data_IF_961636173407
#
_entry.id   IF_961636173407
#
_cell.length_a   1.000
_cell.length_b   1.000
_cell.length_c   1.000
_cell.angle_alpha   90.00
_cell.angle_beta   90.00
_cell.angle_gamma   90.00
#
_symmetry.space_group_name_H-M   'P 1'
#
loop_
_entity.id
_entity.type
_entity.pdbx_description
1 polymer ?
#
# COMPACT_ATOMS: atom_id res chain seq x y z
N UNK A 1 -7.16 -22.83 15.52
CA UNK A 1 -6.82 -23.67 14.89
C UNK A 1 -5.56 -24.43 15.16
N UNK A 2 -5.59 -25.66 14.74
CA UNK A 2 -4.12 -26.35 15.66
C UNK A 2 -2.91 -26.05 14.59
N UNK A 3 -1.85 -25.53 15.24
CA UNK A 3 -0.26 -24.91 14.44
C UNK A 3 -0.14 -26.23 13.56
N UNK A 4 0.27 -25.97 12.42
CA UNK A 4 0.63 -26.77 11.08
C UNK A 4 2.23 -27.29 11.55
N UNK A 5 2.78 -28.17 11.55
CA UNK A 5 4.11 -28.48 12.23
C UNK A 5 5.40 -28.12 11.28
N UNK A 6 4.89 -27.58 9.93
CA UNK A 6 5.79 -27.04 8.50
C UNK A 6 6.24 -25.51 9.11
N UNK A 7 5.43 -24.80 10.30
CA UNK A 7 5.72 -22.97 10.02
C UNK A 7 5.46 -22.46 8.64
N UNK A 8 4.49 -23.17 7.31
CA UNK A 8 4.31 -22.58 6.11
C UNK A 8 3.06 -22.08 6.07
N UNK A 9 2.15 -20.59 5.29
CA UNK A 9 1.31 -20.38 5.49
C UNK A 9 0.53 -20.41 3.83
N UNK A 10 -0.15 -21.68 4.04
CA UNK A 10 -0.92 -21.78 2.75
C UNK A 10 -2.21 -20.47 2.49
N UNK A 11 -1.72 -19.81 1.28
CA UNK A 11 -2.36 -18.46 0.99
C UNK A 11 -3.61 -18.90 -0.31
N UNK A 12 -4.54 -18.38 0.15
CA UNK A 12 -5.46 -18.20 -0.89
C UNK A 12 -5.64 -17.01 -1.98
N UNK A 13 -5.45 -16.64 -2.80
CA UNK A 13 -5.36 -15.58 -3.79
C UNK A 13 -6.81 -15.10 -4.05
N UNK A 14 -7.10 -14.00 -3.83
CA UNK A 14 -8.75 -12.94 -4.88
C UNK A 14 -8.39 -12.19 -5.49
N UNK A 15 -8.63 -12.44 -6.48
CA UNK A 15 -8.14 -11.30 -7.36
C UNK A 15 -6.56 -10.82 -8.12
N UNK A 16 -6.83 -12.04 -9.20
CA UNK A 16 -5.18 -11.65 -10.10
C UNK A 16 -4.60 -10.76 -10.74
N UNK A 17 -5.16 -9.58 -10.47
CA UNK A 17 -4.72 -8.31 -10.94
C UNK A 17 -3.43 -7.78 -10.67
N UNK A 18 -3.06 -6.43 -10.91
CA UNK A 18 -1.92 -5.64 -10.54
C UNK A 18 -1.33 -5.94 -9.21
N UNK A 19 -2.38 -6.01 -8.31
CA UNK A 19 -1.93 -5.99 -6.61
C UNK A 19 -1.03 -7.26 -6.42
N UNK A 20 -1.46 -8.24 -7.13
CA UNK A 20 -0.96 -9.68 -7.31
C UNK A 20 0.44 -9.72 -8.05
N UNK A 21 0.13 -9.40 -9.39
CA UNK A 21 1.26 -8.93 -9.89
C UNK A 21 2.26 -8.76 -9.49
N UNK A 22 2.65 -7.19 -8.75
CA UNK A 22 3.22 -6.77 -7.62
C UNK A 22 3.85 -7.43 -6.82
N UNK A 23 3.19 -8.03 -5.94
CA UNK A 23 3.59 -9.43 -4.80
C UNK A 23 4.26 -10.41 -5.49
N UNK A 24 4.00 -10.89 -6.41
CA UNK A 24 4.48 -12.34 -6.97
C UNK A 24 5.50 -12.34 -6.84
N UNK A 25 6.59 -11.72 -7.05
CA UNK A 25 7.96 -11.88 -6.83
C UNK A 25 8.38 -12.22 -5.16
N UNK A 26 7.67 -11.38 -4.27
CA UNK A 26 7.51 -11.71 -3.34
C UNK A 26 6.82 -12.74 -2.03
N UNK A 27 6.25 -13.13 -2.84
CA UNK A 27 5.16 -14.48 -2.37
C UNK A 27 6.43 -15.73 -3.20
N UNK A 28 6.99 -15.64 -4.54
CA UNK A 28 8.12 -16.77 -4.73
C UNK A 28 8.97 -16.45 -4.34
N UNK A 29 9.52 -15.62 -3.59
CA UNK A 29 11.13 -15.97 -3.40
C UNK A 29 11.19 -15.99 -1.67
N UNK A 30 9.84 -16.30 -1.08
CA UNK A 30 9.76 -16.73 0.68
C UNK A 30 8.83 -18.30 0.88
N UNK A 31 9.63 -19.28 1.48
CA UNK A 31 9.80 -20.27 1.51
C UNK A 31 8.53 -20.53 2.28
N UNK A 32 8.44 -19.29 3.30
CA UNK A 32 7.01 -19.61 4.07
C UNK A 32 5.67 -19.05 3.59
N UNK A 33 5.53 -19.35 2.61
CA UNK A 33 4.28 -19.20 1.94
C UNK A 33 4.19 -20.41 0.09
N UNK A 34 3.50 -20.49 0.56
CA UNK A 34 2.37 -20.98 -0.69
C UNK A 34 1.05 -20.70 -1.08
N UNK A 35 1.16 -20.76 -2.30
CA UNK A 35 0.08 -20.12 -3.08
C UNK A 35 -0.92 -21.64 -3.51
N UNK A 36 -1.46 -21.76 -2.80
CA UNK A 36 -2.22 -23.04 -2.49
C UNK A 36 -3.64 -23.18 -3.42
N UNK A 37 -4.15 -21.78 -3.40
CA UNK A 37 -5.35 -21.46 -4.41
C UNK A 37 -5.45 -20.27 -5.27
N UNK A 38 -6.31 -19.99 -5.96
CA UNK A 38 -6.65 -18.61 -6.24
C UNK A 38 -8.45 -18.96 -6.98
N UNK A 39 -8.89 -17.40 -6.64
CA UNK A 39 -9.82 -16.79 -7.19
C UNK A 39 -10.18 -15.42 -8.21
N UNK A 40 -10.37 -15.62 -9.17
CA UNK A 40 -10.43 -14.21 -10.50
C UNK A 40 -11.89 -14.95 -11.43
N UNK A 41 -12.41 -14.22 -12.10
CA UNK A 41 -13.31 -13.99 -12.83
C UNK A 41 -12.71 -14.58 -14.09
N UNK A 42 -11.13 -14.35 -14.15
CA UNK A 42 -11.16 -14.33 -15.47
C UNK A 42 -10.62 -15.44 -15.69
N UNK A 43 -11.11 -16.06 -16.43
CA UNK A 43 -10.96 -17.73 -16.66
C UNK A 43 -9.38 -18.37 -17.50
N UNK A 44 -8.70 -17.10 -17.68
CA UNK A 44 -7.32 -17.17 -18.85
C UNK A 44 -6.37 -17.24 -17.27
N UNK A 45 -6.50 -16.02 -16.42
CA UNK A 45 -5.74 -16.00 -15.18
C UNK A 45 -5.71 -16.89 -14.57
N UNK A 46 -7.18 -18.15 -13.97
CA UNK A 46 -7.12 -18.85 -13.40
C UNK A 46 -6.24 -20.06 -13.58
N UNK A 47 -6.51 -20.41 -15.59
CA UNK A 47 -5.78 -21.34 -16.05
C UNK A 47 -4.33 -21.16 -15.78
N UNK A 48 -3.39 -20.31 -15.91
CA UNK A 48 -2.11 -19.96 -15.69
C UNK A 48 -1.79 -20.05 -14.24
N UNK A 49 -2.52 -19.42 -13.60
CA UNK A 49 -2.32 -19.84 -11.76
C UNK A 49 -2.32 -21.53 -11.65
N UNK A 50 -3.08 -22.21 -12.06
CA UNK A 50 -3.27 -23.52 -12.23
C UNK A 50 -2.13 -24.08 -12.45
N UNK A 51 -1.53 -23.33 -13.59
CA UNK A 51 -0.42 -24.28 -14.53
C UNK A 51 0.66 -24.17 -13.65
N UNK A 52 0.86 -22.87 -13.18
CA UNK A 52 2.05 -22.15 -12.94
C UNK A 52 2.35 -22.57 -11.63
N UNK A 53 1.60 -22.92 -10.35
CA UNK A 53 1.95 -23.42 -8.73
C UNK A 53 0.75 -24.68 -8.84
N UNK A 54 -0.21 -25.51 -9.50
CA UNK A 54 -0.14 -26.74 -9.64
C UNK A 54 -1.65 -26.46 -8.62
N UNK A 55 -1.89 -25.07 -8.43
CA UNK A 55 -2.61 -24.73 -7.00
C UNK A 55 -4.16 -24.78 -7.85
N UNK A 56 -5.33 -24.93 -6.42
CA UNK A 56 -7.10 -25.29 -6.98
C UNK A 56 -7.19 -23.73 -7.45
N UNK A 57 -8.62 -23.72 -8.32
CA UNK A 57 -8.44 -22.52 -8.74
C UNK A 57 -10.09 -22.42 -8.63
N UNK A 58 -10.69 -21.34 -8.70
CA UNK A 58 -11.94 -21.01 -8.22
C UNK A 58 -12.41 -19.74 -9.27
N UNK A 59 -13.79 -19.72 -9.54
CA UNK A 59 -14.52 -18.50 -9.95
C UNK A 59 -15.16 -17.70 -8.99
N UNK A 60 -15.82 -18.24 -7.74
CA UNK A 60 -15.78 -17.48 -6.90
C UNK A 60 -15.36 -18.28 -5.46
N UNK A 61 -15.20 -16.90 -4.58
CA UNK A 61 -13.95 -16.96 -3.37
C UNK A 61 -15.05 -17.64 -2.54
N UNK A 62 -16.71 -17.83 -2.59
CA UNK A 62 -17.36 -18.66 -1.30
C UNK A 62 -16.76 -19.96 -1.63
N UNK A 63 -16.40 -20.70 -2.69
CA UNK A 63 -16.35 -22.11 -2.80
C UNK A 63 -14.70 -22.03 -2.27
N UNK A 64 -13.62 -21.14 -2.69
CA UNK A 64 -12.17 -21.17 -2.19
C UNK A 64 -12.10 -21.29 -0.80
N UNK A 65 -13.59 -20.71 0.20
CA UNK A 65 -13.36 -19.63 1.65
C UNK A 65 -13.29 -21.33 2.25
N UNK A 66 -14.00 -22.02 1.82
CA UNK A 66 -14.13 -23.49 2.57
C UNK A 66 -13.16 -24.35 2.29
N UNK A 67 -12.21 -24.08 1.74
CA UNK A 67 -10.99 -24.89 1.43
C UNK A 67 -10.50 -25.19 3.01
N UNK A 68 -10.37 -26.56 3.60
CA UNK A 68 -9.15 -26.75 4.53
C UNK A 68 -8.10 -26.61 3.95
N UNK A 69 -7.76 -26.09 3.08
CA UNK A 69 -6.32 -26.74 2.82
C UNK A 69 -5.73 -24.18 2.20
N UNK A 70 -6.43 -24.07 3.22
CA UNK A 70 -5.86 -22.22 2.81
C UNK A 70 -5.77 -21.78 4.54
N UNK A 71 -4.78 -21.50 4.60
CA UNK A 71 -4.56 -21.08 6.40
C UNK A 71 -5.02 -19.18 6.29
N UNK A 72 -4.32 -18.13 5.17
CA UNK A 72 -4.94 -17.30 5.24
C UNK A 72 -5.30 -16.93 3.54
N UNK A 73 -6.13 -15.51 3.49
CA UNK A 73 -6.64 -14.89 2.46
C UNK A 73 -5.94 -13.80 1.75
N UNK A 74 -5.29 -13.39 0.68
CA UNK A 74 -4.55 -12.77 0.28
C UNK A 74 -5.68 -11.94 -0.84
N UNK A 75 -6.46 -10.78 -0.13
CA UNK A 75 -7.38 -10.00 -0.92
C UNK A 75 -7.08 -8.77 -1.72
N UNK A 76 -7.16 -9.18 -3.26
CA UNK A 76 -6.51 -8.14 -4.00
C UNK A 76 -7.34 -7.95 -5.48
N UNK A 77 -8.53 -8.37 -4.55
CA UNK A 77 -9.66 -8.20 -6.43
C UNK A 77 -9.90 -6.58 -5.81
N UNK A 78 -10.85 -5.74 -6.66
CA UNK A 78 -11.32 -4.22 -6.58
C UNK A 78 -11.56 -3.76 -5.40
N UNK A 79 -10.89 -2.27 -4.94
CA UNK A 79 -11.28 -2.06 -3.56
C UNK A 79 -12.94 -2.03 -3.11
N UNK A 80 -14.18 -1.97 -4.08
CA UNK A 80 -15.69 -2.59 -3.54
C UNK A 80 -16.04 -3.54 -3.27
N UNK A 81 -15.64 -4.39 -3.21
CA UNK A 81 -15.52 -5.79 -2.76
C UNK A 81 -14.43 -6.47 -1.23
N UNK A 82 -13.55 -5.67 -0.85
CA UNK A 82 -12.69 -5.84 0.06
C UNK A 82 -13.42 -5.95 1.10
N UNK A 83 -14.42 -5.20 1.94
CA UNK A 83 -15.20 -5.76 3.08
C UNK A 83 -15.74 -7.07 2.68
N UNK A 84 -16.37 -7.27 1.75
CA UNK A 84 -17.87 -8.43 1.25
C UNK A 84 -16.62 -9.33 1.06
N UNK A 85 -15.39 -9.70 0.68
CA UNK A 85 -14.44 -10.83 0.71
C UNK A 85 -13.86 -11.06 1.95
N UNK A 86 -13.39 -9.65 2.78
CA UNK A 86 -12.83 -9.69 4.08
C UNK A 86 -14.01 -10.68 5.07
N UNK A 87 -15.06 -10.38 5.13
CA UNK A 87 -15.96 -10.60 6.15
C UNK A 87 -16.04 -12.12 5.64
N UNK A 88 -16.20 -12.76 4.35
CA UNK A 88 -16.63 -13.88 4.31
C UNK A 88 -15.17 -14.60 4.37
N UNK A 89 -14.32 -14.44 3.99
CA UNK A 89 -12.66 -14.89 4.30
C UNK A 89 -12.69 -15.24 5.99
N UNK A 90 -13.09 -13.97 6.71
CA UNK A 90 -13.08 -14.18 8.71
C UNK A 90 -13.91 -15.22 8.77
N UNK A 91 -15.13 -15.41 8.16
CA UNK A 91 -16.52 -16.02 8.89
C UNK A 91 -15.95 -17.96 8.75
N UNK A 92 -15.04 -17.70 7.66
CA UNK A 92 -14.30 -19.22 7.30
C UNK A 92 -13.18 -19.47 8.03
N UNK A 93 -12.74 -18.83 9.27
CA UNK A 93 -11.64 -18.82 9.81
C UNK A 93 -10.13 -18.61 9.24
N UNK A 94 -10.11 -18.23 8.00
CA UNK A 94 -8.76 -17.34 7.70
C UNK A 94 -8.61 -16.41 7.80
N UNK A 95 -7.18 -16.31 7.94
CA UNK A 95 -6.19 -15.10 8.29
C UNK A 95 -6.13 -14.41 6.89
N UNK A 96 -6.13 -13.13 7.15
CA UNK A 96 -6.30 -12.12 5.75
C UNK A 96 -4.50 -11.13 6.09
N UNK A 97 -4.62 -11.13 4.27
CA UNK A 97 -3.77 -9.90 3.66
C UNK A 97 -4.62 -9.08 2.78
N UNK A 98 -5.18 -8.12 3.17
CA UNK A 98 -5.80 -6.83 2.39
C UNK A 98 -4.98 -5.77 1.64
N UNK A 99 -5.31 -5.92 0.56
CA UNK A 99 -4.76 -4.56 -0.19
C UNK A 99 -5.35 -3.04 0.17
N UNK A 100 -4.45 -2.24 -0.03
CA UNK A 100 -5.36 -0.97 0.53
C UNK A 100 -5.44 -0.27 -0.61
N UNK A 101 -6.57 1.05 -0.89
CA UNK A 101 -7.30 0.65 0.61
C UNK A 101 -8.13 -0.17 1.48
N UNK A 102 -8.23 -0.33 2.75
CA UNK A 102 -9.02 -1.30 3.27
C UNK A 102 -10.34 -1.58 3.08
N UNK A 103 -11.06 -0.43 2.74
CA UNK A 103 -12.45 -0.09 2.54
C UNK A 103 -12.66 0.86 1.64
N UNK A 104 -14.16 1.45 1.66
CA UNK A 104 -14.46 2.57 1.06
C UNK A 104 -14.75 3.66 1.92
N UNK A 105 -15.48 3.04 3.07
CA UNK A 105 -15.78 3.44 4.06
C UNK A 105 -15.36 2.88 5.37
N UNK A 106 -15.39 3.94 6.65
CA UNK A 106 -14.92 3.42 8.22
C UNK A 106 -15.89 2.51 8.55
N UNK A 107 -17.48 2.36 7.93
CA UNK A 107 -18.27 1.35 8.76
C UNK A 107 -17.81 -0.08 8.34
N UNK A 108 -17.46 0.12 6.67
CA UNK A 108 -17.03 -1.37 6.39
C UNK A 108 -15.72 -1.60 7.09
N UNK A 109 -14.92 -1.50 7.22
CA UNK A 109 -13.66 -1.42 7.77
C UNK A 109 -14.06 -1.95 9.48
N UNK A 110 -15.07 -1.23 10.62
CA UNK A 110 -15.55 -1.93 11.32
C UNK A 110 -16.11 -3.16 11.13
N UNK A 111 -17.24 -2.90 10.34
CA UNK A 111 -17.50 -4.75 9.70
C UNK A 111 -16.21 -5.82 9.71
N UNK A 112 -15.57 -5.06 8.63
CA UNK A 112 -14.09 -6.35 8.76
C UNK A 112 -13.22 -6.74 9.90
N UNK A 113 -12.92 -5.07 10.73
CA UNK A 113 -12.47 -5.58 11.89
C UNK A 113 -13.47 -6.55 13.31
N UNK A 114 -14.60 -6.25 12.98
CA UNK A 114 -15.44 -7.12 13.95
C UNK A 114 -15.17 -8.99 13.48
N UNK A 115 -15.56 -8.63 12.08
CA UNK A 115 -15.32 -10.51 11.55
C UNK A 115 -14.32 -11.07 12.03
N UNK A 116 -13.05 -10.54 12.14
CA UNK A 116 -11.78 -10.75 12.31
C UNK A 116 -11.90 -11.42 13.67
N UNK A 117 -12.31 -10.70 14.98
CA UNK A 117 -12.48 -10.30 15.88
C UNK A 117 -13.07 -11.60 16.70
N UNK A 118 -14.83 -11.77 15.70
CA UNK A 118 -15.29 -12.82 16.32
C UNK A 118 -14.87 -14.34 15.66
N UNK A 119 -14.46 -13.97 14.45
CA UNK A 119 -13.58 -15.44 13.89
C UNK A 119 -12.41 -15.90 14.75
N UNK A 120 -11.81 -14.88 15.53
CA UNK A 120 -10.18 -14.72 15.95
C UNK A 120 -9.63 -15.52 14.95
N UNK A 121 -9.36 -14.69 14.15
CA UNK A 121 -8.01 -14.18 12.92
C UNK A 121 -7.29 -12.74 12.66
N UNK A 122 -6.30 -13.21 12.29
CA UNK A 122 -5.72 -11.91 12.33
C UNK A 122 -5.82 -11.09 10.75
N UNK A 123 -5.88 -9.86 11.01
CA UNK A 123 -5.80 -9.33 9.57
C UNK A 123 -4.56 -8.20 9.41
N UNK A 124 -4.26 -8.06 8.13
CA UNK A 124 -2.83 -7.45 8.19
C UNK A 124 -3.35 -6.40 7.15
N UNK A 125 -3.53 -5.18 6.85
CA UNK A 125 -3.65 -4.31 5.61
C UNK A 125 -2.24 -3.53 4.46
N UNK A 126 -2.28 -4.16 3.87
CA UNK A 126 -1.08 -3.68 2.88
C UNK A 126 -0.77 -4.57 1.66
N UNK A 127 0.06 -3.99 0.70
CA UNK A 127 1.27 -3.02 1.29
C UNK A 127 0.90 -1.69 1.34
N UNK A 128 1.44 -0.73 2.02
CA UNK A 128 1.44 0.27 2.51
C UNK A 128 2.87 0.69 2.55
N UNK A 129 3.14 1.87 2.13
CA UNK A 129 5.26 1.80 2.36
C UNK A 129 5.34 2.63 4.19
N UNK A 130 4.39 2.53 4.70
CA UNK A 130 5.00 2.47 6.12
C UNK A 130 5.47 0.81 6.66
N UNK A 131 5.50 -0.43 5.45
CA UNK A 131 5.92 -1.27 5.30
C UNK A 131 7.46 -0.80 5.44
N UNK A 132 7.97 -0.51 4.57
CA UNK A 132 9.16 -0.16 4.03
C UNK A 132 10.53 0.14 5.16
N UNK A 133 11.01 -0.56 5.32
CA UNK A 133 12.82 -0.77 5.97
C UNK A 133 12.99 0.32 6.69
N UNK A 134 13.27 2.02 5.67
CA UNK A 134 13.61 2.95 5.93
C UNK A 134 12.51 3.57 6.89
N UNK A 135 11.48 3.09 6.48
CA UNK A 135 10.61 3.77 7.40
C UNK A 135 10.52 3.20 9.01
N UNK A 136 10.37 2.17 8.89
CA UNK A 136 10.03 0.64 9.79
C UNK A 136 11.28 1.46 11.39
N UNK A 137 12.99 1.48 10.19
CA UNK A 137 14.28 1.76 11.49
C UNK A 137 13.61 3.39 11.19
N UNK A 138 13.76 3.77 11.14
CA UNK A 138 13.33 6.22 11.37
C UNK A 138 12.22 5.33 12.45
N UNK A 139 10.96 5.17 12.72
CA UNK A 139 10.41 4.73 13.53
C UNK A 139 11.29 4.50 15.24
N UNK A 140 11.65 3.32 14.26
CA UNK A 140 12.65 2.35 15.85
C UNK A 140 13.38 3.81 16.72
N UNK A 141 14.30 4.67 15.45
CA UNK A 141 14.93 5.56 15.79
C UNK A 141 14.45 6.73 16.66
N UNK A 142 13.40 7.18 16.11
CA UNK A 142 12.64 8.15 16.88
C UNK A 142 12.24 7.94 18.29
N UNK A 143 11.79 6.55 18.38
CA UNK A 143 11.36 5.62 19.71
C UNK A 143 12.53 5.77 21.13
N UNK A 144 13.38 5.80 20.22
CA UNK A 144 15.17 5.59 21.28
C UNK A 144 15.25 7.25 21.88
N UNK A 145 14.34 8.18 21.69
CA UNK A 145 13.99 9.50 22.54
C UNK A 145 15.64 10.48 21.96
N UNK A 146 16.37 9.71 21.33
CA UNK A 146 17.81 10.59 20.90
C UNK A 146 17.60 11.99 20.15
N UNK A 147 16.65 12.08 19.55
CA UNK A 147 16.05 13.07 18.67
C UNK A 147 15.11 14.11 19.46
N UNK A 148 14.74 13.24 20.93
CA UNK A 148 13.56 14.43 21.55
C UNK A 148 12.22 14.31 20.70
N UNK A 149 11.32 15.22 21.26
CA UNK A 149 10.07 14.95 20.22
C UNK A 149 10.16 15.68 18.80
N UNK A 150 9.28 14.40 17.67
CA UNK A 150 8.73 14.62 16.24
C UNK A 150 7.94 15.94 16.78
N UNK A 151 8.87 17.14 15.69
CA UNK A 151 7.87 18.79 15.46
C UNK A 151 7.14 18.76 14.13
N UNK A 152 7.70 18.22 13.30
CA UNK A 152 7.04 18.35 11.80
C UNK A 152 7.78 17.75 11.04
N UNK A 153 6.80 17.15 9.84
CA UNK A 153 6.84 15.84 9.00
C UNK A 153 6.79 16.49 7.46
N UNK A 154 7.42 16.71 6.49
CA UNK A 154 7.24 17.22 5.11
C UNK A 154 7.02 15.43 4.30
N UNK A 155 5.76 15.41 3.77
CA UNK A 155 6.58 14.16 2.62
C UNK A 155 5.46 14.89 1.11
N UNK A 156 6.65 14.81 0.17
CA UNK A 156 5.95 14.87 -1.18
C UNK A 156 6.31 13.85 -2.04
N UNK A 157 5.73 13.74 -3.11
CA UNK A 157 5.84 12.43 -4.31
C UNK A 157 5.35 13.36 -5.40
N UNK A 158 6.03 13.32 -6.70
CA UNK A 158 5.34 13.91 -7.96
C UNK A 158 5.72 12.68 -8.96
N UNK A 159 4.70 12.19 -9.71
CA UNK A 159 4.56 11.04 -10.43
C UNK A 159 3.99 11.45 -11.51
N UNK A 160 3.95 10.50 -12.88
CA UNK A 160 2.84 10.72 -13.78
C UNK A 160 1.91 9.23 -13.16
N UNK A 161 1.06 9.59 -12.21
CA UNK A 161 0.33 8.14 -11.81
C UNK A 161 -0.97 8.34 -13.11
N UNK A 162 -1.32 9.29 -13.18
CA UNK A 162 -2.84 9.38 -13.48
C UNK A 162 -2.84 9.04 -15.28
N UNK A 163 -1.54 9.03 -15.62
CA UNK A 163 -1.52 8.34 -17.06
C UNK A 163 -1.19 7.61 -17.67
N UNK A 164 -1.45 5.93 -16.17
CA UNK A 164 -0.95 5.14 -16.30
C UNK A 164 -2.19 4.45 -16.54
N UNK A 165 -2.48 3.70 -17.33
CA UNK A 165 -3.52 2.67 -17.44
C UNK A 165 -4.73 2.55 -16.47
N UNK A 166 -5.89 2.87 -16.67
CA UNK A 166 -7.15 2.75 -15.93
C UNK A 166 -7.85 2.31 -16.16
N UNK A 167 -9.05 1.83 -15.13
CA UNK A 167 -10.35 0.94 -15.83
C UNK A 167 -11.01 2.28 -15.14
N UNK A 168 -12.27 2.32 -15.95
CA UNK A 168 -13.31 3.57 -15.39
C UNK A 168 -14.01 3.60 -14.20
N UNK A 169 -13.81 2.68 -13.27
CA UNK A 169 -13.66 2.93 -11.77
C UNK A 169 -12.34 3.75 -10.69
N UNK A 170 -11.26 3.56 -11.49
CA UNK A 170 -10.20 4.02 -10.89
C UNK A 170 -10.50 5.68 -11.43
N UNK A 171 -11.09 6.20 -12.36
CA UNK A 171 -11.18 7.70 -12.52
C UNK A 171 -12.69 8.20 -11.86
N UNK A 172 -12.89 7.20 -11.03
CA UNK A 172 -14.66 7.53 -10.04
C UNK A 172 -13.65 7.76 -8.90
N UNK A 173 -14.13 8.95 -8.23
CA UNK A 173 -13.81 9.01 -6.50
C UNK A 173 -14.72 8.43 -5.68
N UNK A 174 -15.98 8.23 -6.13
CA UNK A 174 -17.12 7.58 -5.26
C UNK A 174 -16.51 6.03 -5.48
N UNK A 175 -15.83 5.73 -6.29
CA UNK A 175 -15.64 4.02 -6.88
C UNK A 175 -14.50 3.51 -6.07
N UNK A 176 -14.24 4.23 -4.80
CA UNK A 176 -12.21 4.35 -4.62
C UNK A 176 -11.52 5.23 -5.55
N UNK A 177 -12.11 5.45 -6.79
CA UNK A 177 -10.58 6.16 -7.46
C UNK A 177 -10.03 7.20 -6.88
N UNK A 178 -9.36 7.58 -8.04
CA UNK A 178 -8.36 9.19 -7.55
C UNK A 178 -7.27 8.64 -6.93
N UNK A 179 -6.28 10.05 -6.74
CA UNK A 179 -5.44 9.88 -5.79
C UNK A 179 -5.15 9.75 -4.19
N UNK A 180 -6.95 10.43 -3.90
CA UNK A 180 -6.56 10.25 -2.08
C UNK A 180 -6.97 9.02 -1.87
N UNK A 181 -7.51 7.93 -2.45
CA UNK A 181 -7.66 6.50 -2.06
C UNK A 181 -6.27 5.51 -2.56
N UNK A 182 -5.69 5.99 -3.51
CA UNK A 182 -4.79 5.04 -4.36
C UNK A 182 -3.44 5.81 -3.94
N UNK A 183 -3.37 6.68 -3.70
CA UNK A 183 -1.58 7.42 -3.33
C UNK A 183 -1.89 8.13 -1.65
N UNK A 184 -2.57 8.79 -1.20
CA UNK A 184 -2.59 9.58 -0.14
C UNK A 184 -2.74 8.15 0.71
N UNK A 185 -3.15 7.36 0.60
CA UNK A 185 -3.19 6.33 1.80
C UNK A 185 -1.78 5.82 2.20
N UNK A 186 -0.52 5.89 1.19
CA UNK A 186 0.66 5.90 1.65
C UNK A 186 1.40 6.87 2.21
N UNK A 187 1.30 8.37 2.06
CA UNK A 187 1.72 9.15 2.16
C UNK A 187 1.28 9.25 3.78
N UNK A 188 -0.12 9.57 4.15
CA UNK A 188 -0.90 9.05 5.38
C UNK A 188 -0.20 7.92 6.54
N UNK A 189 -0.37 6.93 5.63
CA UNK A 189 0.31 6.00 6.40
C UNK A 189 1.63 6.04 7.32
N UNK A 190 2.72 6.52 6.07
CA UNK A 190 3.92 7.16 6.37
C UNK A 190 4.24 7.80 7.49
N UNK A 191 3.11 8.98 7.23
CA UNK A 191 3.43 10.23 8.12
C UNK A 191 2.65 10.04 9.72
N UNK A 192 2.11 9.23 9.45
CA UNK A 192 1.45 8.74 11.03
C UNK A 192 2.08 7.97 11.77
N UNK A 193 2.46 6.42 10.89
CA UNK A 193 3.44 5.81 11.62
C UNK A 193 5.41 6.73 12.12
N UNK A 194 5.67 7.80 11.09
CA UNK A 194 6.68 8.99 11.76
C UNK A 194 6.24 9.63 12.82
N UNK A 195 4.83 10.34 13.04
CA UNK A 195 4.62 10.87 13.98
C UNK A 195 4.48 10.38 15.20
N UNK A 196 4.22 9.10 15.55
CA UNK A 196 3.70 8.21 16.67
C UNK A 196 2.77 8.53 17.48
N UNK A 197 2.05 8.99 17.32
CA UNK A 197 0.61 9.56 17.21
C UNK A 197 -0.67 9.66 16.96
N UNK A 198 -1.85 9.91 17.24
CA UNK A 198 -3.02 9.95 16.77
C UNK A 198 -3.19 11.19 16.32
N UNK A 199 -3.28 11.51 14.84
CA UNK A 199 -4.44 12.40 13.71
C UNK A 199 -5.05 12.67 14.81
N UNK A 200 -4.84 14.35 14.79
CA UNK A 200 -6.42 14.74 15.25
C UNK A 200 -7.30 16.05 14.79
N UNK A 201 -6.66 16.55 13.40
CA UNK A 201 -7.33 16.74 12.16
C UNK A 201 -6.68 17.18 11.04
N UNK A 202 -7.45 17.27 10.14
CA UNK A 202 -6.46 17.55 8.60
C UNK A 202 -7.44 19.05 7.80
N UNK A 203 -6.71 19.44 7.23
CA UNK A 203 -6.79 20.23 5.87
C UNK A 203 -6.15 20.17 4.74
N UNK A 204 -7.14 19.93 3.84
CA UNK A 204 -6.92 19.62 2.52
C UNK A 204 -6.92 20.46 1.09
N UNK A 205 -6.69 20.65 0.37
CA UNK A 205 -7.23 21.11 -1.12
C UNK A 205 -6.69 19.75 -2.26
N UNK A 206 -7.47 19.88 -2.96
CA UNK A 206 -7.34 18.65 -3.76
C UNK A 206 -7.40 19.77 -5.30
N UNK A 207 -6.50 18.60 -6.65
CA UNK A 207 -6.45 19.32 -8.21
C UNK A 207 -7.25 18.83 -8.68
N UNK A 208 -7.63 19.09 -9.66
CA UNK A 208 -8.79 18.07 -10.81
C UNK A 208 -8.41 18.88 -12.16
N UNK A 209 -7.32 18.55 -12.78
CA UNK A 209 -6.54 19.74 -13.74
C UNK A 209 -6.89 18.88 -15.25
N UNK A 210 -7.22 17.80 -15.57
CA UNK A 210 -7.38 16.88 -16.83
C UNK A 210 -8.99 16.41 -17.09
N UNK A 211 -9.48 17.29 -17.76
CA UNK A 211 -10.99 16.54 -18.21
C UNK A 211 -10.87 15.19 -18.52
N UNK A 212 -10.04 14.86 -18.91
CA UNK A 212 -9.60 13.75 -19.75
C UNK A 212 -9.52 12.10 -18.49
N UNK A 213 -9.23 12.75 -17.15
CA UNK A 213 -9.24 12.23 -15.82
C UNK A 213 -10.46 12.68 -15.07
N UNK A 214 -11.41 12.40 -15.17
CA UNK A 214 -12.30 13.21 -13.93
C UNK A 214 -12.16 12.63 -12.59
N UNK A 215 -11.34 12.55 -12.15
CA UNK A 215 -11.05 12.85 -10.29
C UNK A 215 -9.62 13.33 -10.16
N UNK A 216 -9.81 13.44 -8.77
CA UNK A 216 -8.94 14.48 -8.19
C UNK A 216 -6.88 13.93 -9.00
N UNK A 217 -6.37 14.37 -8.68
CA UNK A 217 -5.32 13.87 -9.06
C UNK A 217 -3.81 14.39 -8.77
N UNK A 218 -4.23 15.47 -8.08
CA UNK A 218 -3.25 16.49 -7.03
C UNK A 218 -4.28 16.38 -5.37
N UNK A 219 -3.15 16.38 -4.42
CA UNK A 219 -3.67 16.94 -3.46
C UNK A 219 -2.43 18.31 -2.63
N UNK A 220 -2.70 18.66 -1.62
CA UNK A 220 -2.02 19.34 -0.43
C UNK A 220 -2.89 19.17 0.61
N UNK A 221 -2.10 18.93 1.82
CA UNK A 221 -2.95 18.70 2.79
C UNK A 221 -1.79 18.85 4.29
N UNK A 222 -2.08 19.69 5.71
CA UNK A 222 -1.91 19.57 6.66
C UNK A 222 -2.53 18.82 7.47
N UNK A 223 -1.85 18.28 8.38
CA UNK A 223 -2.46 17.03 9.35
C UNK A 223 -1.74 17.50 10.23
N UNK A 224 -2.37 17.42 11.47
CA UNK A 224 -2.18 17.48 12.90
C UNK A 224 -2.52 16.25 14.00
N UNK A 225 -1.62 15.99 15.06
CA UNK A 225 -1.56 15.44 15.45
C UNK A 225 -1.74 15.32 16.95
N UNK A 226 -2.09 14.32 18.03
CA UNK A 226 -2.13 14.45 19.59
C UNK A 226 -1.26 15.57 20.28
N UNK A 227 0.08 15.20 19.80
CA UNK A 227 1.52 14.97 20.69
C UNK A 227 1.75 16.64 20.22
N UNK A 228 0.86 17.35 19.26
CA UNK A 228 1.21 18.79 19.02
C UNK A 228 2.50 19.07 17.78
N UNK A 229 2.94 17.85 17.37
CA UNK A 229 3.21 17.97 15.84
C UNK A 229 2.31 18.25 14.19
N UNK A 230 3.19 18.29 13.51
CA UNK A 230 2.17 18.38 12.32
C UNK A 230 2.70 17.56 11.12
N UNK A 231 1.79 17.05 9.86
CA UNK A 231 2.75 16.82 8.80
C UNK A 231 2.26 18.01 7.62
N UNK A 232 3.09 18.10 6.86
CA UNK A 232 2.67 18.54 5.21
C UNK A 232 2.84 17.42 4.15
N UNK A 233 1.76 17.52 3.29
CA UNK A 233 1.83 16.13 2.89
C UNK A 233 1.39 17.06 0.97
N UNK A 234 2.04 16.27 0.16
CA UNK A 234 1.89 16.92 -1.38
C UNK A 234 1.93 15.72 -2.23
N UNK A 235 1.22 15.61 -3.25
CA UNK A 235 1.25 14.53 -4.10
C UNK A 235 0.83 15.05 -5.27
N UNK A 236 1.70 15.17 -6.56
CA UNK A 236 0.96 15.23 -7.87
C UNK A 236 0.97 13.99 -8.97
N UNK A 237 -0.07 13.10 -8.97
CA UNK A 237 0.06 12.43 -10.36
C UNK A 237 -0.19 13.00 -11.73
N UNK A 238 0.00 14.29 -11.66
CA UNK A 238 0.30 14.71 -13.12
C UNK A 238 1.30 15.65 -13.45
N UNK A 239 2.35 14.66 -12.48
CA UNK A 239 3.94 15.23 -12.57
C UNK A 239 4.15 15.31 -14.71
N UNK A 240 5.18 16.28 -14.32
CA UNK A 240 6.57 15.98 -15.71
C UNK A 240 7.74 15.81 -14.89
N UNK A 241 7.49 16.54 -13.98
CA UNK A 241 8.70 16.26 -12.72
C UNK A 241 8.31 14.66 -12.20
N UNK A 242 9.40 13.51 -11.73
CA UNK A 242 9.72 12.55 -10.96
C UNK A 242 10.08 12.85 -9.85
N UNK A 243 9.84 12.97 -8.48
CA UNK A 243 10.67 13.22 -7.51
C UNK A 243 11.36 12.00 -7.26
N UNK A 244 11.92 11.03 -7.61
CA UNK A 244 12.56 9.70 -7.44
C UNK A 244 14.31 10.41 -7.74
N UNK A 245 14.52 11.39 -8.68
CA UNK A 245 16.30 12.10 -8.25
C UNK A 245 16.46 12.63 -6.95
N UNK A 246 15.57 12.90 -6.22
CA UNK A 246 15.62 12.69 -4.73
C UNK A 246 15.73 11.82 -3.87
N UNK A 247 15.50 10.83 -4.30
CA UNK A 247 15.78 9.74 -3.57
C UNK A 247 16.82 9.20 -3.41
N UNK A 248 17.86 9.57 -4.43
CA UNK A 248 18.96 8.51 -5.15
C UNK A 248 18.77 8.24 -6.08
N UNK A 249 17.64 9.01 -6.92
CA UNK A 249 17.67 8.27 -8.22
C UNK A 249 17.31 6.90 -8.66
N UNK A 250 16.57 6.22 -7.56
CA UNK A 250 15.93 4.82 -7.77
C UNK A 250 14.35 5.52 -7.59
N UNK A 251 13.65 4.19 -8.35
CA UNK A 251 11.97 4.26 -8.78
C UNK A 251 11.24 3.72 -7.18
N UNK A 252 9.76 4.16 -7.15
CA UNK A 252 9.45 3.48 -6.28
C UNK A 252 9.44 2.19 -5.79
N UNK A 253 9.73 1.27 -6.01
CA UNK A 253 9.93 0.01 -6.19
C UNK A 253 11.89 -0.61 -5.81
N UNK A 254 12.74 0.31 -6.42
CA UNK A 254 13.84 0.45 -5.50
C UNK A 254 14.54 0.08 -6.58
N UNK A 255 14.11 0.36 -8.11
CA UNK A 255 15.31 0.02 -9.50
C UNK A 255 15.94 1.14 -9.78
N UNK A 256 16.79 1.19 -10.53
CA UNK A 256 17.11 2.46 -11.01
C UNK A 256 16.17 3.36 -12.22
N UNK A 257 15.94 4.56 -11.93
CA UNK A 257 15.07 5.35 -12.81
C UNK A 257 16.22 5.33 -13.97
N UNK A 258 15.47 5.49 -15.25
CA UNK A 258 16.13 5.83 -16.71
C UNK A 258 15.25 6.71 -17.41
N UNK A 259 16.20 7.91 -17.97
CA UNK A 259 16.06 9.04 -18.49
C UNK A 259 14.82 8.78 -19.97
N UNK A 260 14.97 7.50 -20.39
CA UNK A 260 14.26 7.14 -21.60
C UNK A 260 12.72 6.73 -21.15
N UNK A 261 12.37 6.38 -19.91
CA UNK A 261 11.36 6.25 -19.07
C UNK A 261 10.38 7.80 -19.21
N UNK A 262 10.86 8.47 -19.21
CA UNK A 262 10.21 10.02 -19.27
C UNK A 262 9.71 10.08 -20.07
N UNK A 263 7.93 10.27 -19.54
CA UNK A 263 6.26 10.68 -20.25
C UNK A 263 6.49 9.28 -20.78
N UNK A 264 7.01 8.14 -20.85
CA UNK A 264 6.37 6.97 -21.17
C UNK A 264 4.46 6.58 -20.63
N UNK A 265 4.44 6.82 -19.40
CA UNK A 265 3.01 6.78 -19.69
C UNK A 265 2.06 7.68 -20.49
N UNK A 266 2.27 8.85 -20.97
CA UNK A 266 1.74 9.78 -21.57
C UNK A 266 2.05 8.92 -23.49
N UNK A 267 3.13 8.40 -23.45
CA UNK A 267 3.15 8.10 -24.86
C UNK A 267 2.37 6.73 -24.81
N UNK A 268 2.25 6.02 -24.36
CA UNK A 268 1.24 4.77 -24.16
C UNK A 268 -0.08 5.06 -24.12
N UNK A 269 -0.60 6.00 -23.90
CA UNK A 269 -1.84 6.72 -23.88
C UNK A 269 -2.31 7.24 -24.95
N UNK A 270 -1.44 8.20 -25.13
CA UNK A 270 -1.63 8.73 -26.58
C UNK A 270 -2.14 8.40 -28.03
N UNK A 271 -2.15 7.06 -28.04
CA UNK A 271 -3.21 6.29 -29.28
C UNK A 271 -4.34 5.62 -28.32
N UNK A 272 -4.87 5.97 -27.31
CA UNK A 272 -5.84 4.90 -26.42
C UNK A 272 -6.99 5.53 -26.82
N UNK A 273 -7.92 5.58 -27.41
CA UNK A 273 -9.06 6.15 -28.25
C UNK A 273 -10.79 6.01 -27.13
N UNK A 274 -10.64 5.20 -26.45
CA UNK A 274 -11.61 5.09 -25.03
C UNK A 274 -11.32 4.26 -24.37
N UNK A 275 -12.10 4.45 -22.52
CA UNK A 275 -12.30 3.84 -21.64
C UNK A 275 -12.03 2.60 -21.67
N UNK A 276 -12.58 1.93 -22.49
CA UNK A 276 -12.60 0.10 -22.70
C UNK A 276 -11.31 -0.56 -23.48
N UNK A 277 -11.10 0.19 -24.34
CA UNK A 277 -9.30 0.24 -25.24
C UNK A 277 -8.07 0.29 -23.60
N UNK A 278 -8.35 1.37 -22.89
CA UNK A 278 -7.65 1.52 -21.49
C UNK A 278 -7.11 0.48 -20.43
N UNK A 279 -8.93 0.23 -20.15
CA UNK A 279 -8.98 -0.88 -19.29
C UNK A 279 -8.50 -2.52 -19.97
N UNK A 280 -8.70 -2.58 -21.21
CA UNK A 280 -7.85 -3.68 -22.09
C UNK A 280 -6.55 -3.31 -21.77
N UNK A 281 -5.89 -2.49 -22.22
CA UNK A 281 -4.05 -2.13 -22.15
C UNK A 281 -3.59 -2.40 -20.39
N UNK A 282 -4.45 -1.96 -19.56
CA UNK A 282 -4.41 -2.56 -18.28
C UNK A 282 -4.46 -3.99 -17.85
N UNK A 283 -5.46 -4.52 -18.59
CA UNK A 283 -6.00 -6.17 -17.91
C UNK A 283 -4.74 -6.84 -18.48
N UNK A 284 -4.12 -6.57 -20.02
CA UNK A 284 -3.34 -7.39 -20.53
C UNK A 284 -1.75 -6.97 -20.04
N UNK A 285 -1.70 -6.55 -19.42
CA UNK A 285 -0.23 -6.35 -18.91
C UNK A 285 -0.66 -6.91 -17.35
N UNK A 286 -1.73 -7.57 -16.74
CA UNK A 286 -1.69 -7.87 -15.38
C UNK A 286 -1.59 -9.65 -15.71
N UNK A 287 -1.19 -10.46 -14.62
CA UNK A 287 -1.44 -11.81 -14.45
C UNK A 287 -2.42 -12.72 -15.25
N UNK A 288 -1.74 -13.76 -16.13
CA UNK A 288 -2.39 -14.16 -17.09
C UNK A 288 -3.51 -13.49 -18.20
N UNK A 289 -2.85 -12.33 -18.41
CA UNK A 289 -3.00 -11.24 -19.68
C UNK A 289 -2.30 -11.88 -20.79
N UNK A 290 -2.35 -11.09 -22.09
CA UNK A 290 -1.71 -11.62 -23.30
C UNK A 290 -1.03 -10.60 -23.36
N UNK A 291 -0.16 -9.49 -22.72
CA UNK A 291 1.28 -8.68 -22.74
C UNK A 291 2.11 -9.03 -21.27
N UNK A 292 0.54 -9.74 -20.41
CA UNK A 292 1.88 -9.93 -19.31
C UNK A 292 2.98 -10.65 -18.94
N UNK A 293 4.13 -10.27 -18.88
CA UNK A 293 5.38 -11.46 -18.57
C UNK A 293 5.74 -11.83 -16.93
N UNK A 294 5.94 -12.80 -16.65
CA UNK A 294 6.85 -12.87 -15.80
C UNK A 294 7.74 -12.34 -15.35
N UNK A 295 7.55 -11.96 -14.07
CA UNK A 295 9.00 -11.20 -13.45
C UNK A 295 10.11 -12.29 -13.49
N UNK A 296 10.74 -11.99 -14.76
CA UNK A 296 11.94 -12.55 -15.39
C UNK A 296 12.87 -12.51 -13.53
N UNK A 297 13.39 -13.51 -13.38
CA UNK A 297 14.23 -14.08 -12.14
C UNK A 297 14.43 -12.63 -11.71
N UNK A 298 13.75 -11.83 -10.76
CA UNK A 298 13.70 -11.08 -10.71
C UNK A 298 15.30 -10.24 -10.36
N UNK A 299 15.72 -9.32 -11.29
CA UNK A 299 16.92 -9.01 -10.31
C UNK A 299 16.50 -8.50 -9.26
N UNK A 300 17.26 -8.34 -7.80
CA UNK A 300 16.82 -7.96 -6.54
C UNK A 300 16.86 -6.46 -6.98
N UNK A 301 16.12 -5.64 -6.10
CA UNK A 301 16.25 -4.04 -6.18
C UNK A 301 17.57 -3.63 -6.03
N UNK A 302 17.72 -2.27 -6.18
CA UNK A 302 19.01 -1.98 -6.02
C UNK A 302 18.70 -1.51 -4.37
N UNK A 303 18.09 -0.89 -4.31
CA UNK A 303 17.66 -0.36 -2.98
C UNK A 303 16.48 -0.35 -2.17
N UNK A 304 16.09 0.19 -1.35
CA UNK A 304 14.72 0.40 -0.40
C UNK A 304 13.84 1.09 -1.07
N UNK A 305 12.16 0.28 -0.92
CA UNK A 305 11.17 1.37 -1.65
C UNK A 305 11.37 2.57 -1.08
N UNK A 306 10.66 3.23 -1.64
CA UNK A 306 10.01 4.07 -0.72
C UNK A 306 8.75 5.16 -1.71
N UNK A 307 8.11 6.21 -1.40
CA UNK A 307 6.85 7.46 -1.76
C UNK A 307 7.07 8.47 -1.65
N UNK A 308 8.88 8.90 -2.49
CA UNK A 308 9.01 9.90 -2.33
C UNK A 308 9.60 10.56 -0.98
N UNK A 309 9.96 12.03 -1.23
CA UNK A 309 10.98 12.38 -0.38
C UNK A 309 10.16 12.82 1.37
N UNK A 310 10.66 12.59 2.54
CA UNK A 310 10.25 12.52 3.35
C UNK A 310 11.22 12.87 4.36
N UNK A 311 11.37 14.05 5.42
CA UNK A 311 11.61 14.75 6.20
C UNK A 311 11.27 15.00 7.54
N UNK A 312 11.72 14.18 8.52
CA UNK A 312 11.40 14.19 9.83
C UNK A 312 12.19 14.94 10.80
N UNK A 313 11.54 16.63 11.18
CA UNK A 313 12.29 17.41 12.02
C UNK A 313 11.67 17.28 13.59
N UNK A 314 12.82 16.82 14.22
CA UNK A 314 12.96 16.54 15.90
C UNK A 314 13.61 18.03 16.70
N UNK A 315 13.26 17.91 17.81
CA UNK A 315 14.00 18.95 18.85
C UNK A 315 15.44 18.73 18.53
N UNK A 316 16.28 17.96 18.22
CA UNK A 316 17.57 18.21 18.31
C UNK A 316 18.18 17.17 16.79
N UNK A 317 17.67 16.98 15.39
CA UNK A 317 17.87 16.22 14.03
C UNK A 317 16.90 16.41 13.13
N UNK A 318 17.25 16.92 11.88
CA UNK A 318 16.23 16.39 10.96
C UNK A 318 16.66 15.07 10.19
N UNK A 319 16.00 14.13 10.00
CA UNK A 319 15.80 12.93 9.85
C UNK A 319 15.14 12.54 8.29
N UNK A 320 16.28 12.04 7.41
CA UNK A 320 15.44 11.49 6.01
C UNK A 320 15.67 10.35 5.68
N UNK A 321 14.41 9.48 6.13
CA UNK A 321 14.46 7.97 5.40
C UNK A 321 15.18 8.08 3.78
N UNK A 322 15.55 7.00 3.28
CA UNK A 322 16.22 7.39 2.09
C UNK A 322 16.16 5.79 1.69
N UNK A 323 16.21 5.76 0.16
CA UNK A 323 16.78 4.26 -0.32
C UNK A 323 17.48 3.88 0.26
N UNK A 324 18.61 4.13 0.21
CA UNK A 324 19.80 3.52 0.88
C UNK A 324 20.25 3.21 2.08
N UNK A 325 19.58 4.05 2.76
CA UNK A 325 18.84 4.00 4.60
C UNK A 325 18.53 5.83 4.92
N UNK A 326 19.31 5.66 5.84
CA UNK A 326 18.55 7.20 7.17
C UNK A 326 20.08 8.09 7.16
N UNK A 327 19.05 9.22 6.62
CA UNK A 327 20.38 10.44 6.56
C UNK A 327 19.63 11.15 7.78
N UNK A 328 20.61 11.53 8.95
CA UNK A 328 20.09 11.92 10.79
C UNK A 328 21.27 13.66 10.14
N UNK A 329 20.94 14.26 10.57
CA UNK A 329 21.26 15.82 10.47
C UNK A 329 21.09 16.26 11.96
N UNK A 330 22.32 16.46 13.07
CA UNK A 330 22.64 16.78 14.08
C UNK A 330 22.88 18.52 14.11
N UNK A 331 22.87 18.64 15.02
CA UNK A 331 23.80 20.50 15.76
C UNK A 331 24.85 20.67 15.11
N UNK A 332 25.76 19.89 14.88
CA UNK A 332 27.47 19.16 14.55
C UNK A 332 27.77 18.97 13.82
N UNK A 333 27.02 17.64 13.72
CA UNK A 333 27.50 16.12 12.26
C UNK A 333 26.45 15.69 11.82
N UNK A 334 26.52 15.29 10.78
CA UNK A 334 25.68 14.32 10.25
C UNK A 334 26.15 13.02 9.76
N UNK A 335 25.17 11.89 9.91
CA UNK A 335 25.32 10.54 10.01
C UNK A 335 24.35 10.07 8.59
N UNK A 336 24.94 8.85 8.46
CA UNK A 336 24.48 8.15 7.55
C UNK A 336 24.27 6.71 7.96
N UNK A 337 23.37 6.41 8.30
CA UNK A 337 22.91 4.41 8.46
C UNK A 337 22.49 3.69 7.44
N UNK A 338 23.32 2.82 6.92
CA UNK A 338 22.81 2.43 5.23
C UNK A 338 21.65 0.94 5.81
N UNK A 339 21.07 0.87 4.94
CA UNK A 339 20.22 -0.01 5.19
C UNK A 339 20.25 -1.07 3.69
N UNK A 340 20.85 -2.15 3.81
CA UNK A 340 20.58 -3.21 3.04
C UNK A 340 19.91 -3.29 2.02
N UNK A 341 19.94 -2.90 0.63
CA UNK A 341 18.63 -3.34 -0.33
C UNK A 341 18.17 -4.74 -0.02
N UNK A 342 17.09 -5.15 -0.57
CA UNK A 342 16.07 -5.77 0.14
C UNK A 342 16.08 -7.10 -1.22
N UNK A 343 16.31 -8.27 -0.68
CA UNK A 343 16.20 -9.39 -1.81
C UNK A 343 15.18 -9.15 -2.54
N UNK A 344 14.14 -8.90 -2.18
CA UNK A 344 13.02 -8.66 -3.11
C UNK A 344 12.06 -7.83 -2.40
N UNK A 345 11.10 -7.19 -2.98
CA UNK A 345 10.46 -5.62 -2.69
C UNK A 345 9.58 -6.46 -2.09
N UNK A 346 8.95 -5.85 -0.53
CA UNK A 346 7.89 -5.89 0.36
C UNK A 346 7.85 -6.82 0.80
N UNK A 347 9.18 -7.28 1.02
CA UNK A 347 9.41 -8.80 1.61
C UNK A 347 8.63 -8.72 3.30
N UNK A 348 8.82 -6.94 3.47
CA UNK A 348 8.25 -6.30 5.26
C UNK A 348 7.03 -7.69 5.74
N UNK A 349 6.07 -7.48 4.68
CA UNK A 349 4.90 -7.46 4.61
C UNK A 349 4.66 -9.27 4.63
N UNK A 350 5.41 -9.79 4.22
CA UNK A 350 5.83 -11.14 4.47
C UNK A 350 5.86 -11.80 6.12
N UNK A 351 6.89 -10.87 6.84
CA UNK A 351 7.46 -10.73 7.97
C UNK A 351 6.13 -10.65 9.12
N UNK A 352 5.45 -9.64 8.84
CA UNK A 352 4.28 -9.60 9.53
C UNK A 352 3.17 -9.90 9.56
N UNK A 353 3.14 -10.68 8.58
CA UNK A 353 2.08 -11.59 8.05
C UNK A 353 2.53 -13.18 9.01
N UNK A 354 3.94 -13.74 8.99
CA UNK A 354 4.01 -14.68 9.32
C UNK A 354 4.02 -14.47 11.02
N UNK A 355 4.87 -12.88 11.58
CA UNK A 355 4.63 -12.76 12.66
C UNK A 355 3.08 -13.23 13.55
N UNK A 356 2.29 -12.42 12.92
CA UNK A 356 0.86 -12.57 13.14
C UNK A 356 -0.03 -13.91 13.28
N UNK A 357 0.06 -14.66 12.24
CA UNK A 357 -0.21 -15.69 12.06
C UNK A 357 0.45 -17.40 12.73
N UNK A 358 1.73 -17.21 12.28
CA UNK A 358 2.60 -18.27 12.83
C UNK A 358 2.62 -18.00 14.57
N UNK A 359 3.32 -16.89 14.98
CA UNK A 359 4.09 -16.45 16.18
C UNK A 359 2.59 -15.60 17.09
N UNK A 360 1.77 -15.15 16.24
CA UNK A 360 0.38 -14.80 17.13
C UNK A 360 0.65 -13.76 17.80
N UNK A 361 2.06 -12.33 16.89
CA UNK A 361 2.22 -11.64 17.07
C UNK A 361 1.24 -10.22 16.92
N UNK A 362 1.14 -9.13 17.35
CA UNK A 362 0.21 -8.55 16.59
C UNK A 362 0.81 -7.48 15.97
N UNK A 363 0.09 -7.32 14.71
CA UNK A 363 0.41 -6.72 13.65
C UNK A 363 0.40 -5.37 13.86
N UNK A 364 1.52 -4.57 13.36
CA UNK A 364 1.31 -3.21 13.47
C UNK A 364 0.28 -2.88 12.58
N UNK A 365 0.39 -3.05 11.15
CA UNK A 365 -0.74 -2.83 9.89
C UNK A 365 -2.19 -3.37 10.37
N UNK A 366 -2.77 -3.46 11.34
CA UNK A 366 -3.85 -4.17 11.54
C UNK A 366 -5.35 -3.55 11.03
N UNK A 367 -6.22 -3.83 11.33
CA UNK A 367 -7.46 -3.06 10.97
C UNK A 367 -7.82 -1.64 11.37
N UNK A 368 -7.48 -1.82 12.70
CA UNK A 368 -7.83 -0.39 13.30
C UNK A 368 -6.94 0.76 12.70
N UNK A 369 -5.74 0.37 12.66
CA UNK A 369 -4.46 1.03 12.04
C UNK A 369 -5.09 1.46 10.66
N UNK A 370 -5.33 0.68 9.37
CA UNK A 370 -5.78 0.85 8.36
C UNK A 370 -6.89 1.29 8.25
N UNK A 371 -8.21 1.36 9.07
CA UNK A 371 -8.75 2.08 8.97
C UNK A 371 -8.70 3.86 9.80
N UNK A 372 -7.63 3.76 10.46
CA UNK A 372 -7.30 5.42 11.28
C UNK A 372 -6.75 6.40 9.82
N UNK A 373 -5.83 5.56 8.81
CA UNK A 373 -5.86 5.56 7.76
C UNK A 373 -6.66 6.22 6.63
N UNK A 374 -7.56 5.42 6.74
CA UNK A 374 -8.61 6.02 5.54
C UNK A 374 -9.36 6.87 6.07
N UNK A 375 -9.54 7.01 7.60
CA UNK A 375 -10.33 8.09 7.92
C UNK A 375 -10.12 9.47 7.72
N UNK A 376 -8.43 9.50 7.67
CA UNK A 376 -7.93 10.67 7.52
C UNK A 376 -8.08 11.15 5.61
N UNK A 377 -7.96 9.97 4.86
CA UNK A 377 -8.37 9.99 3.06
C UNK A 377 -9.55 10.70 3.52
N UNK A 378 -10.65 10.15 3.74
CA UNK A 378 -11.86 9.95 3.79
C UNK A 378 -12.02 11.87 4.28
N UNK A 379 -11.24 12.21 5.65
CA UNK A 379 -11.23 13.87 5.62
C UNK A 379 -10.90 14.68 4.90
N UNK A 380 -9.91 14.39 4.26
CA UNK A 380 -8.76 15.17 3.13
C UNK A 380 -10.46 15.71 2.28
N UNK A 381 -10.53 14.50 1.34
CA UNK A 381 -12.06 14.80 0.60
C UNK A 381 -12.92 15.79 1.22
N UNK A 382 -13.34 15.53 2.47
CA UNK A 382 -14.70 16.01 3.12
C UNK A 382 -13.70 18.11 3.07
N UNK A 383 -12.52 17.70 3.62
CA UNK A 383 -11.76 19.14 4.26
C UNK A 383 -12.03 19.97 2.85
N UNK A 384 -11.01 19.32 1.40
CA UNK A 384 -11.43 20.12 0.22
C UNK A 384 -12.47 20.44 -0.20
N UNK A 385 -13.64 19.67 0.05
CA UNK A 385 -15.20 19.88 -0.51
C UNK A 385 -15.94 21.04 0.38
N UNK A 386 -15.60 20.99 1.40
CA UNK A 386 -15.91 21.86 2.51
C UNK A 386 -15.50 23.16 2.89
N UNK A 387 -14.21 23.04 2.20
CA UNK A 387 -13.27 24.56 2.56
C UNK A 387 -12.74 24.78 3.88
N UNK A 388 -12.57 23.97 5.19
CA UNK A 388 -12.61 23.51 6.30
C UNK A 388 -11.50 22.78 7.05
N UNK A 389 -11.30 22.75 8.30
CA UNK A 389 -10.32 21.79 8.86
C UNK A 389 -12.03 20.82 9.30
N UNK A 390 -11.36 19.34 8.73
CA UNK A 390 -12.18 18.73 9.48
C UNK A 390 -11.34 17.66 10.91
N UNK A 391 -12.14 17.74 11.83
CA UNK A 391 -11.70 16.92 13.13
C UNK A 391 -11.51 15.41 12.77
N UNK A 392 -10.82 14.80 13.55
CA UNK A 392 -10.09 13.26 13.06
C UNK A 392 -10.47 12.28 14.77
N UNK A 393 -11.92 12.06 15.11
CA UNK A 393 -12.13 11.22 16.38
C UNK A 393 -11.67 9.63 15.87
N UNK A 394 -11.60 9.03 17.16
CA UNK A 394 -11.73 7.79 17.05
C UNK A 394 -9.79 7.10 16.15
N UNK A 395 -8.71 7.91 16.60
CA UNK A 395 -7.59 7.15 15.44
C UNK A 395 -6.83 6.60 16.79
N UNK A 396 -6.40 5.51 15.71
CA UNK A 396 -5.57 4.06 16.31
C UNK A 396 -4.11 4.41 16.68
N UNK A 397 -3.73 4.43 18.17
CA UNK A 397 -2.41 4.75 18.64
C UNK A 397 -1.36 3.25 17.67
N UNK A 398 -0.12 3.85 17.62
CA UNK A 398 0.95 2.52 17.70
C UNK A 398 0.53 2.26 18.70
N UNK A 399 0.66 0.52 18.44
CA UNK A 399 0.82 0.11 19.93
C UNK A 399 1.97 -0.74 19.93
#
# INVERSE_FOLDING_TARGET
MKRKPDGKVRLGVVGLGRAFSLMLPTFLADDRIVLAAACDPRDTARRQFARDFGALVYEDLSEMAFSPDIDAVYIASPHQFHAAHACLAAANGKHLLVEKPMALSTAECDQMIEACARAEVQMIVGHCHSFDSPYLHTRRLLDSGRFGAVRMIHALNYTDFMYRPRRPEELQTEAGGGVVFSQAAHQVDVVRLLAGSPASRVRATLGQWDPTRPTEGAYSAMLWFENGSYASLTYSGYGRFNSDPWNGGFTEMGFSAHDEDYGKARRRLAGIGSAEAEARLKADATYGGPSWTPPASAQPPLANQHFGPVIVSCEHADIRPMSDGIWVYGDREREHIPLPAPAVPRFEVIDELIDAVVHGRRPVHDGPWAKATLAVCLAMLASAREARDIELPHQAWLV
#
